data_IF_671774615556
#
_entry.id   IF_671774615556
#
_cell.length_a   1.000
_cell.length_b   1.000
_cell.length_c   1.000
_cell.angle_alpha   90.00
_cell.angle_beta   90.00
_cell.angle_gamma   90.00
#
_symmetry.space_group_name_H-M   'P 1'
#
loop_
_entity.id
_entity.type
_entity.pdbx_description
1 polymer ?
#
# COMPACT_ATOMS: atom_id res chain seq x y z
N UNK A 1 32.89 39.13 14.92
CA UNK A 1 33.87 38.54 14.16
C UNK A 1 34.09 37.34 13.92
N UNK A 2 33.89 36.77 12.94
CA UNK A 2 34.46 35.06 12.79
C UNK A 2 35.83 35.30 12.34
N UNK A 3 36.58 34.37 13.63
CA UNK A 3 38.19 34.52 13.39
C UNK A 3 38.16 33.33 12.56
N UNK A 4 38.83 33.52 11.12
CA UNK A 4 39.17 32.21 10.68
C UNK A 4 40.47 31.46 10.87
N UNK A 5 40.29 30.50 11.62
CA UNK A 5 41.48 29.60 11.81
C UNK A 5 42.70 29.53 10.58
N UNK A 6 43.43 29.35 10.93
CA UNK A 6 44.52 28.90 9.58
C UNK A 6 45.69 28.49 10.21
N UNK A 7 46.81 28.55 9.18
CA UNK A 7 48.32 28.15 9.26
C UNK A 7 49.43 28.62 8.45
N UNK A 8 50.27 29.07 8.04
CA UNK A 8 51.71 29.31 7.73
C UNK A 8 52.47 28.38 6.96
N UNK A 9 52.41 28.39 5.85
CA UNK A 9 52.91 27.20 4.67
C UNK A 9 53.41 27.96 3.71
N UNK A 10 54.81 27.61 4.16
CA UNK A 10 55.85 28.56 2.70
C UNK A 10 55.61 29.81 2.31
N UNK A 11 55.51 30.51 3.95
CA UNK A 11 55.60 31.97 3.90
C UNK A 11 54.04 32.98 3.03
N UNK A 12 52.94 31.67 3.33
CA UNK A 12 51.34 32.04 2.91
C UNK A 12 50.68 31.70 4.10
N UNK A 13 49.75 32.44 4.35
CA UNK A 13 48.58 32.22 5.23
C UNK A 13 47.76 31.18 4.27
N UNK A 14 47.56 30.17 5.30
CA UNK A 14 46.87 29.13 4.57
C UNK A 14 45.46 28.64 5.61
N UNK A 15 44.35 29.35 5.47
CA UNK A 15 42.91 29.14 6.12
C UNK A 15 42.23 27.61 6.02
N UNK A 16 41.70 27.16 7.06
CA UNK A 16 41.41 26.01 7.13
C UNK A 16 40.00 25.83 6.74
N UNK A 17 39.53 25.37 5.18
CA UNK A 17 38.47 25.42 5.11
C UNK A 17 37.78 24.22 5.50
N UNK A 18 36.78 24.39 6.29
CA UNK A 18 36.32 22.95 6.66
C UNK A 18 35.64 22.35 5.73
N UNK A 19 35.53 21.19 6.16
CA UNK A 19 35.07 20.54 5.10
C UNK A 19 33.72 20.36 4.62
N UNK A 20 33.12 20.68 3.56
CA UNK A 20 31.50 20.83 3.56
C UNK A 20 30.73 19.61 4.21
N UNK A 21 30.07 19.53 4.86
CA UNK A 21 29.17 18.28 5.24
C UNK A 21 28.78 17.70 4.06
N UNK A 22 29.01 16.22 3.42
CA UNK A 22 29.23 15.25 2.64
C UNK A 22 27.96 14.80 2.17
N UNK A 23 27.18 15.15 1.13
CA UNK A 23 25.97 15.03 0.38
C UNK A 23 25.43 13.61 0.71
N UNK A 24 24.15 13.20 1.42
CA UNK A 24 23.89 11.94 1.59
C UNK A 24 23.69 11.19 0.20
N UNK A 25 24.84 10.07 0.52
CA UNK A 25 24.69 8.72 -0.95
C UNK A 25 23.69 8.44 -1.39
N UNK A 26 23.10 8.03 -2.51
CA UNK A 26 21.92 7.82 -2.76
C UNK A 26 22.10 5.61 -2.64
N UNK A 27 20.57 5.11 -1.96
CA UNK A 27 20.54 4.10 -2.00
C UNK A 27 20.99 2.74 -2.57
N UNK A 28 21.68 2.10 -2.36
CA UNK A 28 22.19 1.49 -3.24
C UNK A 28 21.10 0.22 -3.76
N UNK A 29 21.32 -0.42 -4.77
CA UNK A 29 20.64 -1.24 -5.15
C UNK A 29 19.98 -2.57 -4.16
N UNK A 30 21.17 -3.20 -3.61
CA UNK A 30 20.54 -4.00 -2.66
C UNK A 30 19.72 -3.38 -1.30
N UNK A 31 20.23 -2.05 -1.13
CA UNK A 31 18.86 -1.23 0.13
C UNK A 31 17.82 -1.03 -0.64
N UNK A 32 17.33 -0.90 -1.73
CA UNK A 32 16.08 -0.63 -2.44
C UNK A 32 15.44 -2.25 -2.37
N UNK A 33 15.87 -3.01 -2.76
CA UNK A 33 15.67 -4.97 -2.60
C UNK A 33 15.22 -5.02 -1.48
N UNK A 34 15.64 -4.74 0.23
CA UNK A 34 15.65 -5.10 1.12
C UNK A 34 14.41 -4.28 1.61
N UNK A 35 14.82 -2.68 1.13
CA UNK A 35 13.29 -1.72 2.29
C UNK A 35 12.11 -2.90 0.69
N UNK A 36 12.16 -2.98 -0.29
CA UNK A 36 11.06 -3.69 -1.13
C UNK A 36 10.44 -5.01 -0.51
N UNK A 37 11.43 -5.75 -0.12
CA UNK A 37 11.34 -6.91 0.93
C UNK A 37 10.26 -6.74 2.07
N UNK A 38 10.94 -6.07 2.73
CA UNK A 38 10.67 -5.22 4.40
C UNK A 38 9.40 -4.81 3.95
N UNK A 39 8.78 -3.94 3.13
CA UNK A 39 7.37 -3.65 2.75
C UNK A 39 6.41 -4.65 1.97
N UNK A 40 6.94 -5.62 1.36
CA UNK A 40 5.66 -6.74 0.87
C UNK A 40 5.43 -7.97 1.96
N UNK A 41 6.81 -8.23 2.97
CA UNK A 41 6.04 -8.59 4.80
C UNK A 41 5.38 -8.13 5.27
N UNK A 42 5.55 -6.79 5.26
CA UNK A 42 4.54 -5.94 6.00
C UNK A 42 3.08 -6.18 5.52
N UNK A 43 2.67 -5.96 4.39
CA UNK A 43 1.78 -6.22 3.69
C UNK A 43 0.92 -7.60 3.83
N UNK A 44 1.78 -8.80 3.75
CA UNK A 44 0.95 -10.19 3.76
C UNK A 44 0.71 -10.35 4.92
N UNK A 45 1.56 -9.47 5.98
CA UNK A 45 0.98 -8.95 7.68
C UNK A 45 -0.11 -8.86 7.57
N UNK A 46 -0.50 -7.76 7.43
CA UNK A 46 -1.57 -6.96 7.23
C UNK A 46 -3.26 -7.12 6.81
N UNK A 47 -2.68 -8.09 5.67
CA UNK A 47 -3.73 -8.99 5.12
C UNK A 47 -4.47 -10.39 5.77
N UNK A 48 -3.25 -10.95 6.59
CA UNK A 48 -3.41 -11.76 7.58
C UNK A 48 -4.47 -11.26 9.04
N UNK A 49 -4.26 -10.05 9.37
CA UNK A 49 -3.92 -9.27 10.15
C UNK A 49 -5.71 -9.12 10.42
N UNK A 50 -6.39 -8.58 9.31
CA UNK A 50 -7.51 -8.07 8.43
C UNK A 50 -8.29 -9.71 8.42
N UNK A 51 -8.00 -10.88 8.19
CA UNK A 51 -8.70 -11.54 8.01
C UNK A 51 -8.66 -12.53 8.96
N UNK A 52 -8.14 -12.41 10.25
CA UNK A 52 -8.55 -12.62 11.52
C UNK A 52 -9.62 -11.82 12.04
N UNK A 53 -9.76 -10.36 11.81
CA UNK A 53 -10.87 -9.56 12.11
C UNK A 53 -12.14 -9.55 11.66
N UNK A 54 -11.66 -9.81 10.50
CA UNK A 54 -13.05 -9.91 9.50
C UNK A 54 -13.89 -11.18 10.10
N UNK A 55 -13.26 -11.84 10.47
CA UNK A 55 -13.88 -13.78 10.91
C UNK A 55 -13.83 -13.98 12.35
N UNK A 56 -13.18 -13.53 12.94
CA UNK A 56 -13.00 -13.67 14.60
C UNK A 56 -13.97 -12.76 15.99
N UNK A 57 -13.81 -11.32 14.52
CA UNK A 57 -14.87 -10.44 15.56
C UNK A 57 -16.37 -10.36 15.04
N UNK A 58 -17.17 -10.08 16.07
CA UNK A 58 -18.49 -9.44 15.83
C UNK A 58 -18.84 -8.48 14.68
N UNK A 59 -18.37 -7.40 14.73
CA UNK A 59 -18.29 -6.58 13.90
C UNK A 59 -17.91 -7.03 12.05
N UNK A 60 -16.38 -7.63 12.02
CA UNK A 60 -15.84 -8.11 11.12
C UNK A 60 -17.15 -9.48 10.35
N UNK A 61 -17.46 -10.29 11.44
CA UNK A 61 -18.78 -11.11 10.96
C UNK A 61 -19.98 -10.45 10.26
N UNK A 62 -20.48 -9.35 11.12
CA UNK A 62 -21.59 -8.32 10.70
C UNK A 62 -20.97 -7.74 9.52
N UNK A 63 -19.50 -7.57 9.24
CA UNK A 63 -19.68 -6.84 7.67
C UNK A 63 -19.62 -7.68 6.80
N UNK A 64 -19.07 -8.97 6.99
CA UNK A 64 -19.03 -10.32 5.78
C UNK A 64 -20.61 -10.45 5.85
N UNK A 65 -21.69 -10.60 6.84
CA UNK A 65 -23.04 -11.05 6.33
C UNK A 65 -23.14 -9.79 5.69
N UNK A 66 -23.37 -8.83 6.08
CA UNK A 66 -24.38 -7.79 5.13
C UNK A 66 -23.60 -8.05 3.80
N UNK A 67 -22.22 -8.08 3.32
CA UNK A 67 -21.52 -7.98 2.02
C UNK A 67 -22.20 -9.56 1.56
N UNK A 68 -22.26 -10.64 2.13
CA UNK A 68 -22.94 -11.85 1.70
C UNK A 68 -24.67 -11.60 1.38
N UNK A 69 -24.99 -10.90 1.81
CA UNK A 69 -26.54 -10.81 1.88
C UNK A 69 -27.10 -9.53 0.69
N UNK A 70 -26.36 -8.93 0.48
CA UNK A 70 -25.99 -7.88 -0.67
C UNK A 70 -26.26 -8.72 -2.78
N UNK A 71 -25.19 -9.54 -1.66
CA UNK A 71 -24.43 -10.53 -3.08
C UNK A 71 -25.61 -11.68 -3.74
N UNK A 72 -26.15 -11.90 -2.67
CA UNK A 72 -27.49 -12.85 -2.35
C UNK A 72 -28.79 -11.86 -3.30
N UNK A 73 -28.77 -10.98 -2.75
CA UNK A 73 -29.96 -10.03 -3.43
C UNK A 73 -29.51 -9.91 -4.57
N UNK A 74 -28.56 -9.67 -4.94
CA UNK A 74 -28.00 -9.13 -6.31
C UNK A 74 -28.35 -10.48 -7.58
N UNK A 75 -27.41 -11.45 -7.07
CA UNK A 75 -28.09 -13.20 -7.47
C UNK A 75 -29.66 -12.97 -7.66
N UNK A 76 -30.52 -13.06 -6.70
CA UNK A 76 -31.66 -12.95 -6.97
C UNK A 76 -32.58 -12.61 -8.02
N UNK A 77 -32.25 -11.27 -8.01
CA UNK A 77 -32.53 -10.05 -9.10
C UNK A 77 -32.08 -10.78 -10.60
N UNK A 78 -31.17 -11.07 -10.50
CA UNK A 78 -30.69 -11.54 -12.18
C UNK A 78 -31.07 -12.73 -12.52
N UNK A 79 -31.27 -13.55 -11.62
CA UNK A 79 -31.95 -15.12 -11.54
C UNK A 79 -33.58 -14.69 -12.53
N UNK A 80 -34.03 -14.03 -11.26
CA UNK A 80 -35.62 -13.04 -11.84
C UNK A 80 -35.64 -12.31 -13.47
N UNK A 81 -34.92 -11.46 -13.62
CA UNK A 81 -34.16 -11.15 -15.04
C UNK A 81 -34.76 -12.39 -16.03
N UNK A 82 -33.71 -13.36 -15.67
CA UNK A 82 -33.55 -14.26 -16.70
C UNK A 82 -34.92 -15.30 -16.84
N UNK A 83 -35.30 -15.19 -15.85
CA UNK A 83 -37.13 -16.04 -15.35
C UNK A 83 -37.78 -15.34 -16.31
N UNK A 84 -37.84 -13.65 -15.72
CA UNK A 84 -39.30 -13.38 -16.99
C UNK A 84 -38.55 -12.98 -18.25
N UNK A 85 -37.30 -12.50 -18.65
CA UNK A 85 -37.07 -12.62 -19.87
C UNK A 85 -37.48 -14.15 -20.84
N UNK A 86 -37.22 -15.20 -20.12
CA UNK A 86 -37.59 -16.62 -20.90
C UNK A 86 -39.04 -16.79 -20.87
N UNK A 87 -39.92 -16.86 -19.58
CA UNK A 87 -41.48 -16.30 -19.96
C UNK A 87 -41.96 -15.39 -21.29
N UNK A 88 -41.51 -14.29 -21.23
CA UNK A 88 -41.58 -13.07 -22.39
C UNK A 88 -41.31 -13.49 -23.76
N UNK A 89 -40.66 -14.29 -23.75
CA UNK A 89 -39.98 -15.03 -25.13
C UNK A 89 -40.56 -16.34 -25.94
N UNK A 90 -41.65 -17.27 -24.69
CA UNK A 90 -42.35 -18.38 -24.73
C UNK A 90 -43.45 -17.66 -25.17
N UNK A 91 -44.22 -16.37 -24.95
CA UNK A 91 -45.72 -16.26 -25.17
C UNK A 91 -45.37 -15.48 -26.32
N UNK A 92 -44.25 -14.86 -26.90
CA UNK A 92 -44.86 -14.29 -28.09
C UNK A 92 -44.03 -15.47 -29.64
N UNK A 93 -43.96 -16.61 -28.70
CA UNK A 93 -43.93 -17.54 -29.75
C UNK A 93 -44.84 -18.44 -30.06
N UNK A 94 -45.61 -18.59 -29.46
CA UNK A 94 -47.36 -19.41 -29.35
C UNK A 94 -47.94 -17.95 -30.02
#
# INVERSE_FOLDING_TARGET
>A
MTQKEGHFEKGRWVEYEEPAPAAPSAPSVDDLIDEASKSVRRAVGDVTALGRHLFLTEEGRGHLEKKARDAGSALERAVNEVAEKARKGREKKE
#
